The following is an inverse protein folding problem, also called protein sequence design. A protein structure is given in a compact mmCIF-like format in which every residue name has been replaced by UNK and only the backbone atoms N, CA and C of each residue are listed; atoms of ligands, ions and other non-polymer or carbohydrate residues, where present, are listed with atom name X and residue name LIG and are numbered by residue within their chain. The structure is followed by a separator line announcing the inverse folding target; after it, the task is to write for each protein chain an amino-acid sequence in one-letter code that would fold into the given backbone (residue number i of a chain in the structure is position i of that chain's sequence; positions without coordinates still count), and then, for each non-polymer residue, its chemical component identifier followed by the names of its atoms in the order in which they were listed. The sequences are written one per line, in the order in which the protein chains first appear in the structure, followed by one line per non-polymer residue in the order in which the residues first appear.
data_IF_558750824430
#
_entry.id   IF_558750824430
#
_cell.length_a   1.000
_cell.length_b   1.000
_cell.length_c   1.000
_cell.angle_alpha   90.00
_cell.angle_beta   90.00
_cell.angle_gamma   90.00
#
_symmetry.space_group_name_H-M   'P 1'
#
loop_
_entity.id
_entity.type
_entity.pdbx_description
1 polymer ?
#
# COMPACT_ATOMS: atom_id res chain seq x y z
N UNK A 1 13.79 -16.80 -60.79
CA UNK A 1 13.71 -15.48 -59.49
C UNK A 1 15.09 -15.41 -59.66
N UNK A 2 15.36 -14.42 -59.55
CA UNK A 2 16.83 -13.65 -58.37
C UNK A 2 16.18 -13.20 -57.46
N UNK A 3 16.45 -13.66 -56.33
CA UNK A 3 16.79 -13.73 -54.77
C UNK A 3 17.81 -12.62 -54.54
N UNK A 4 17.58 -11.37 -54.59
CA UNK A 4 19.05 -10.17 -53.84
C UNK A 4 19.11 -10.36 -52.49
N UNK A 5 19.95 -11.44 -52.29
CA UNK A 5 19.83 -11.44 -50.46
C UNK A 5 20.46 -9.64 -49.84
N UNK A 6 19.80 -9.07 -49.26
CA UNK A 6 20.34 -8.22 -49.01
C UNK A 6 20.94 -8.25 -47.42
N UNK A 7 22.55 -8.43 -47.67
CA UNK A 7 23.56 -8.24 -46.25
C UNK A 7 22.76 -7.86 -45.15
N UNK A 8 22.55 -8.72 -43.67
CA UNK A 8 22.05 -7.95 -42.83
C UNK A 8 23.23 -6.34 -42.27
N UNK A 9 22.90 -5.46 -42.35
CA UNK A 9 23.84 -4.61 -41.34
C UNK A 9 24.37 -4.51 -40.48
N UNK A 10 25.62 -5.05 -40.34
CA UNK A 10 26.48 -5.00 -39.52
C UNK A 10 26.54 -3.99 -38.33
N UNK A 11 25.96 -3.45 -37.52
CA UNK A 11 26.07 -2.60 -36.71
C UNK A 11 27.35 -2.63 -35.77
N UNK A 12 28.60 -2.49 -35.91
CA UNK A 12 29.24 -2.32 -34.91
C UNK A 12 29.17 -1.82 -33.51
N UNK A 13 29.80 -2.64 -32.18
CA UNK A 13 29.35 -2.99 -31.18
C UNK A 13 29.37 -1.23 -30.63
N UNK A 14 30.14 -0.56 -30.66
CA UNK A 14 30.18 0.94 -30.70
C UNK A 14 28.85 1.28 -31.05
N UNK A 15 27.92 1.44 -32.28
CA UNK A 15 26.83 2.29 -32.47
C UNK A 15 25.65 1.78 -32.10
N UNK A 16 26.02 0.04 -31.50
CA UNK A 16 24.91 -0.37 -30.02
C UNK A 16 25.18 0.15 -29.20
N UNK A 17 26.18 0.96 -28.46
CA UNK A 17 26.78 1.97 -27.44
C UNK A 17 26.41 3.21 -27.46
N UNK A 18 26.73 3.75 -28.35
CA UNK A 18 25.87 5.08 -28.87
C UNK A 18 24.77 5.42 -28.87
N UNK A 19 23.79 4.27 -29.37
CA UNK A 19 22.57 4.72 -29.28
C UNK A 19 21.78 4.32 -28.16
N UNK A 20 22.81 3.52 -26.76
CA UNK A 20 21.59 2.71 -25.88
C UNK A 20 21.39 3.93 -24.91
N UNK A 21 21.05 5.12 -24.64
CA UNK A 21 20.03 5.75 -24.15
C UNK A 21 19.01 5.88 -24.21
N UNK A 22 18.10 5.25 -23.24
CA UNK A 22 16.35 4.83 -23.22
C UNK A 22 16.30 6.65 -23.03
N UNK A 23 14.41 6.76 -23.86
CA UNK A 23 14.21 8.27 -23.42
C UNK A 23 13.87 8.20 -22.38
N UNK A 24 13.44 7.20 -20.95
CA UNK A 24 13.44 8.07 -19.74
C UNK A 24 14.93 8.19 -19.14
N UNK A 25 15.88 7.84 -19.77
CA UNK A 25 17.10 7.99 -19.17
C UNK A 25 17.41 9.33 -19.55
N UNK A 26 17.08 9.91 -21.34
CA UNK A 26 17.27 11.52 -20.92
C UNK A 26 16.24 12.36 -20.61
N UNK A 27 14.97 12.21 -20.33
CA UNK A 27 13.87 13.29 -19.42
C UNK A 27 14.38 13.04 -18.05
N UNK A 28 15.20 12.10 -17.65
CA UNK A 28 15.47 11.61 -16.18
C UNK A 28 17.11 12.63 -16.15
N UNK A 29 17.68 12.73 -17.21
CA UNK A 29 18.92 13.59 -16.82
C UNK A 29 18.23 15.10 -17.10
N UNK A 30 17.18 15.38 -17.90
CA UNK A 30 16.43 17.13 -18.04
C UNK A 30 16.29 17.53 -16.40
N UNK A 31 15.73 16.74 -15.44
CA UNK A 31 15.04 17.08 -14.60
C UNK A 31 15.58 17.90 -13.49
N UNK A 32 16.93 17.95 -13.20
CA UNK A 32 17.52 18.27 -12.38
C UNK A 32 17.66 19.71 -12.67
N UNK A 33 17.72 20.01 -14.17
CA UNK A 33 17.36 21.36 -15.00
C UNK A 33 16.60 21.95 -14.02
N UNK A 34 15.45 21.29 -14.84
CA UNK A 34 13.98 21.91 -14.50
C UNK A 34 13.76 22.10 -13.01
N UNK A 35 14.14 21.16 -12.35
CA UNK A 35 14.37 21.81 -10.53
C UNK A 35 14.93 22.53 -9.88
N UNK A 36 16.28 23.21 -10.80
CA UNK A 36 16.75 24.03 -10.39
C UNK A 36 16.25 25.24 -10.48
N UNK A 37 15.55 25.51 -12.01
CA UNK A 37 14.79 26.41 -12.36
C UNK A 37 13.61 26.94 -11.58
N UNK A 38 12.91 25.87 -11.47
CA UNK A 38 11.80 25.93 -9.97
C UNK A 38 11.82 26.35 -8.64
N UNK A 39 13.71 25.47 -8.48
CA UNK A 39 13.71 26.42 -7.26
C UNK A 39 14.22 28.04 -7.25
N UNK A 40 14.70 28.01 -8.01
CA UNK A 40 15.44 29.54 -8.59
C UNK A 40 14.07 30.66 -8.63
N UNK A 41 12.68 30.20 -9.16
CA UNK A 41 12.10 31.11 -9.82
C UNK A 41 11.44 31.23 -8.26
N UNK A 42 10.90 29.97 -7.42
CA UNK A 42 9.75 30.05 -6.84
C UNK A 42 10.34 30.94 -5.31
N UNK A 43 11.42 29.40 -4.59
CA UNK A 43 11.94 30.48 -3.64
C UNK A 43 12.31 31.71 -3.21
N UNK A 44 12.07 32.63 -1.89
CA UNK A 44 11.98 33.95 -1.93
C UNK A 44 13.98 33.85 -0.98
N UNK A 45 15.09 34.46 -1.60
CA UNK A 45 14.51 36.02 -2.37
C UNK A 45 14.52 35.07 -3.95
N UNK A 46 13.74 35.46 -4.56
CA UNK A 46 13.67 35.42 -5.78
C UNK A 46 14.95 36.11 -6.93
N UNK A 47 15.29 34.57 -7.74
CA UNK A 47 16.42 35.22 -9.09
C UNK A 47 17.62 35.65 -8.11
N UNK A 48 17.92 35.35 -7.09
CA UNK A 48 18.72 35.40 -6.32
C UNK A 48 19.43 33.71 -5.49
N UNK A 49 21.18 33.81 -6.06
CA UNK A 49 21.55 32.47 -5.77
C UNK A 49 21.92 33.15 -4.16
N UNK A 50 20.85 32.45 -2.89
CA UNK A 50 21.12 31.85 -1.61
C UNK A 50 21.69 30.64 -1.24
N UNK A 51 22.61 30.42 -0.43
CA UNK A 51 23.25 29.58 0.15
C UNK A 51 22.36 28.02 0.08
N UNK A 52 21.02 28.59 1.19
CA UNK A 52 20.28 27.38 1.48
C UNK A 52 19.62 26.79 -0.17
N UNK A 53 19.79 27.54 -1.29
CA UNK A 53 18.87 26.90 -2.67
C UNK A 53 20.27 25.56 -3.00
N UNK A 54 21.09 25.90 -2.57
CA UNK A 54 22.32 24.79 -2.91
C UNK A 54 22.26 23.68 -2.77
N UNK A 55 21.63 23.24 -1.58
CA UNK A 55 21.84 21.87 -0.87
C UNK A 55 20.54 21.54 -1.58
N UNK A 56 19.54 22.02 -1.88
CA UNK A 56 18.08 21.69 -2.16
C UNK A 56 18.30 21.61 -4.01
N UNK A 57 18.66 21.86 -4.39
CA UNK A 57 19.21 21.66 -5.68
C UNK A 57 20.37 20.48 -5.92
N UNK A 58 21.64 20.18 -5.32
CA UNK A 58 22.32 19.67 -5.14
C UNK A 58 21.80 18.08 -4.84
N UNK A 59 20.62 17.91 -3.75
CA UNK A 59 19.89 16.81 -2.98
C UNK A 59 19.12 16.05 -4.77
N UNK A 60 18.50 16.98 -5.30
CA UNK A 60 17.73 16.37 -6.40
C UNK A 60 18.14 15.88 -7.51
N UNK A 61 19.55 16.93 -7.91
CA UNK A 61 20.58 16.40 -8.81
C UNK A 61 21.04 15.00 -8.86
N UNK A 62 21.73 15.00 -7.18
CA UNK A 62 22.26 14.02 -6.55
C UNK A 62 21.40 12.30 -7.54
N UNK A 63 19.98 12.48 -6.77
CA UNK A 63 18.72 12.04 -6.71
C UNK A 63 18.48 11.11 -8.51
N UNK A 64 18.38 12.37 -8.91
CA UNK A 64 18.67 12.16 -10.27
C UNK A 64 19.43 11.30 -10.76
N UNK A 65 20.79 11.40 -11.08
CA UNK A 65 21.66 10.78 -11.44
C UNK A 65 21.62 9.53 -10.91
N UNK A 66 21.71 8.93 -9.56
CA UNK A 66 21.64 7.97 -8.92
C UNK A 66 20.23 6.57 -9.52
N UNK A 67 19.53 7.74 -9.84
CA UNK A 67 18.07 7.08 -10.83
C UNK A 67 18.32 6.48 -11.79
N UNK A 68 19.32 7.38 -12.66
CA UNK A 68 19.44 7.29 -14.38
C UNK A 68 20.43 6.06 -14.21
N UNK A 69 21.02 5.91 -13.13
CA UNK A 69 22.22 4.30 -13.45
C UNK A 69 21.68 3.56 -14.13
N UNK A 70 22.18 2.97 -15.02
CA UNK A 70 21.35 1.71 -15.67
C UNK A 70 22.72 0.45 -15.26
N UNK A 71 21.71 -0.80 -14.57
CA UNK A 71 22.30 -2.00 -14.20
C UNK A 71 21.58 -3.14 -15.24
N UNK A 72 22.34 -4.08 -15.84
CA UNK A 72 22.02 -4.94 -16.44
C UNK A 72 20.72 -4.71 -17.46
N UNK A 73 21.38 -3.72 -18.85
CA UNK A 73 20.14 -3.23 -19.56
C UNK A 73 19.02 -2.53 -19.10
N UNK A 74 18.62 -2.24 -17.99
CA UNK A 74 17.44 -1.99 -17.05
C UNK A 74 17.93 -0.30 -16.63
N UNK A 75 16.76 0.80 -16.63
CA UNK A 75 17.07 1.96 -15.99
C UNK A 75 16.35 1.78 -14.07
N UNK A 76 17.45 2.21 -13.34
CA UNK A 76 16.82 2.14 -12.13
C UNK A 76 15.44 2.43 -11.12
N UNK A 77 15.14 3.68 -12.05
CA UNK A 77 14.17 4.24 -12.15
C UNK A 77 12.94 2.58 -12.60
N UNK A 78 13.07 2.40 -13.51
CA UNK A 78 12.32 1.39 -13.85
C UNK A 78 11.78 0.30 -12.85
N UNK A 79 12.92 -0.05 -12.24
CA UNK A 79 12.48 -1.16 -10.96
C UNK A 79 11.68 -0.43 -9.82
N UNK A 80 12.16 0.70 -9.28
CA UNK A 80 11.54 1.55 -8.33
C UNK A 80 9.63 1.83 -8.76
N UNK A 81 9.69 1.76 -10.00
CA UNK A 81 8.68 2.25 -10.46
C UNK A 81 7.45 0.92 -10.43
N UNK A 82 8.26 -0.37 -10.74
CA UNK A 82 7.42 -1.59 -10.62
C UNK A 82 7.17 -2.07 -8.32
N UNK A 83 7.93 -2.04 -8.10
CA UNK A 83 8.27 -1.88 -6.57
C UNK A 83 6.70 -0.69 -6.12
N UNK A 84 7.16 0.13 -6.54
CA UNK A 84 5.65 1.27 -5.63
C UNK A 84 4.51 0.82 -6.76
N UNK A 85 4.42 0.26 -7.50
CA UNK A 85 2.97 0.06 -8.89
C UNK A 85 2.80 -0.92 -7.55
N UNK A 86 3.63 -2.20 -7.26
CA UNK A 86 3.16 -3.16 -5.89
C UNK A 86 2.69 -2.94 -5.03
N UNK A 87 3.49 -2.01 -4.73
CA UNK A 87 3.03 -1.64 -3.19
C UNK A 87 1.67 -0.69 -2.86
N UNK A 88 1.22 0.24 -4.10
CA UNK A 88 0.02 1.32 -4.23
C UNK A 88 -1.20 0.30 -4.96
N UNK A 89 -0.83 -1.03 -5.08
CA UNK A 89 -1.98 -2.24 -5.34
C UNK A 89 -2.84 -2.12 -4.20
N UNK A 90 -4.43 -1.51 -4.57
CA UNK A 90 -5.25 -2.00 -3.50
C UNK A 90 -5.16 -3.35 -2.36
N UNK A 91 -4.80 -3.53 -1.59
CA UNK A 91 -5.18 -5.19 -0.80
C UNK A 91 -6.43 -5.44 -0.37
N UNK A 92 -6.92 -4.20 -0.04
CA UNK A 92 -8.00 -4.25 0.59
C UNK A 92 -9.78 -4.36 -0.57
N UNK A 93 -10.27 -5.53 -0.28
CA UNK A 93 -11.33 -5.51 -1.59
C UNK A 93 -12.41 -4.76 -0.57
N UNK A 94 -12.64 -3.41 -0.96
CA UNK A 94 -13.84 -2.66 -1.09
C UNK A 94 -15.22 -3.41 -0.79
N UNK A 95 -15.32 -4.16 -1.96
CA UNK A 95 -17.11 -5.21 -2.11
C UNK A 95 -17.35 -6.07 -0.96
N UNK A 96 -17.34 -5.48 0.29
CA UNK A 96 -17.72 -7.04 0.94
C UNK A 96 -19.05 -7.17 0.64
N UNK A 97 -19.19 -9.24 0.12
CA UNK A 97 -20.67 -9.27 0.02
C UNK A 97 -21.57 -9.73 0.46
N UNK A 98 -21.39 -9.19 2.14
CA UNK A 98 -22.56 -9.14 3.17
C UNK A 98 -23.43 -7.70 3.52
N UNK A 99 -23.13 -6.95 2.05
CA UNK A 99 -23.69 -5.71 2.48
C UNK A 99 -24.75 -5.43 1.82
N UNK A 100 -26.02 -4.91 2.51
CA UNK A 100 -27.42 -5.05 2.30
C UNK A 100 -27.92 -3.74 1.11
N UNK A 101 -26.52 -2.97 0.74
CA UNK A 101 -26.60 -1.59 0.16
C UNK A 101 -27.02 -2.19 -1.64
N UNK A 102 -28.43 -1.90 -1.79
CA UNK A 102 -28.58 -2.08 -3.40
C UNK A 102 -29.16 -3.22 -3.28
N UNK A 103 -29.25 -4.30 -2.32
CA UNK A 103 -29.93 -5.17 -2.46
C UNK A 103 -31.49 -4.99 -2.17
N UNK A 104 -32.70 -5.30 -2.83
CA UNK A 104 -34.13 -5.36 -3.12
C UNK A 104 -34.35 -6.50 -2.33
N UNK A 105 -34.37 -6.07 -0.68
CA UNK A 105 -35.49 -7.07 0.39
C UNK A 105 -36.58 -6.81 0.21
N UNK A 106 -37.16 -7.80 -0.68
CA UNK A 106 -38.54 -8.48 -0.76
C UNK A 106 -38.90 -9.19 0.51
N UNK A 107 -38.73 -8.10 1.22
CA UNK A 107 -39.48 -8.20 2.51
C UNK A 107 -41.28 -9.00 2.54
N UNK A 108 -41.61 -9.86 3.04
CA UNK A 108 -42.90 -10.51 2.75
C UNK A 108 -43.33 -9.30 3.72
N UNK A 109 -44.81 -8.57 2.64
CA UNK A 109 -45.70 -8.57 2.94
C UNK A 109 -46.15 -8.90 4.25
N UNK A 110 -45.93 -8.56 5.54
CA UNK A 110 -46.54 -9.30 6.65
C UNK A 110 -47.84 -8.51 6.50
N UNK A 111 -49.03 -8.64 5.96
CA UNK A 111 -50.42 -9.08 5.98
C UNK A 111 -50.47 -9.40 7.51
N UNK A 112 -50.71 -8.08 8.37
CA UNK A 112 -51.20 -7.31 9.34
C UNK A 112 -51.72 -8.71 10.13
N UNK A 113 -51.00 -9.80 10.28
CA UNK A 113 -51.44 -10.98 11.33
C UNK A 113 -51.66 -9.93 12.91
N UNK A 114 -52.64 -9.33 13.39
CA UNK A 114 -53.08 -9.14 14.54
C UNK A 114 -52.12 -8.85 15.71
N UNK A 115 -51.60 -7.36 15.45
CA UNK A 115 -50.46 -7.18 16.86
C UNK A 115 -50.85 -8.10 18.49
N UNK A 116 -50.41 -9.17 18.71
CA UNK A 116 -50.08 -9.84 19.46
C UNK A 116 -48.96 -9.10 20.09
N UNK A 117 -48.73 -8.27 21.04
CA UNK A 117 -47.81 -8.13 21.95
C UNK A 117 -47.41 -8.71 22.70
N UNK A 118 -46.52 -10.00 22.44
CA UNK A 118 -45.85 -10.29 23.11
C UNK A 118 -44.74 -9.62 23.73
N UNK A 119 -45.07 -9.25 24.67
CA UNK A 119 -44.31 -8.68 25.83
C UNK A 119 -42.92 -9.63 25.65
N UNK A 120 -42.27 -9.48 24.44
CA UNK A 120 -40.93 -10.45 24.96
C UNK A 120 -40.52 -9.49 25.97
N UNK A 121 -40.31 -9.88 27.45
CA UNK A 121 -39.37 -9.83 28.23
C UNK A 121 -38.09 -9.23 27.62
N UNK A 122 -37.50 -7.98 27.35
CA UNK A 122 -36.57 -7.31 26.62
C UNK A 122 -35.53 -8.34 27.58
N UNK A 123 -34.66 -9.48 27.35
CA UNK A 123 -33.79 -10.32 27.82
C UNK A 123 -32.72 -8.63 28.12
N UNK A 124 -32.93 -8.39 29.08
CA UNK A 124 -31.54 -7.87 29.56
C UNK A 124 -30.61 -8.60 29.27
N UNK A 125 -30.13 -8.14 28.23
CA UNK A 125 -28.09 -8.42 27.97
C UNK A 125 -27.82 -7.75 29.71
N UNK A 126 -28.19 -8.18 30.66
CA UNK A 126 -27.34 -8.56 31.48
C UNK A 126 -27.10 -9.71 31.44
N UNK A 127 -26.15 -9.72 30.64
CA UNK A 127 -24.50 -10.08 30.56
C UNK A 127 -24.12 -9.58 31.40
N UNK A 128 -24.00 -10.62 32.58
CA UNK A 128 -23.02 -9.88 33.59
C UNK A 128 -22.21 -9.27 33.32
N UNK A 129 -22.13 -7.54 33.59
CA UNK A 129 -20.37 -7.38 33.63
C UNK A 129 -19.87 -8.14 34.42
N UNK A 130 -19.61 -9.35 34.62
CA UNK A 130 -18.23 -9.82 35.17
C UNK A 130 -17.66 -8.47 35.66
N UNK A 131 -18.19 -8.02 37.19
CA UNK A 131 -17.13 -7.24 37.80
C UNK A 131 -16.52 -8.03 38.47
N UNK A 132 -15.27 -8.09 37.68
CA UNK A 132 -14.24 -9.00 37.75
C UNK A 132 -13.51 -7.69 38.85
N UNK A 133 -13.19 -8.29 40.55
CA UNK A 133 -12.83 -7.67 41.55
C UNK A 133 -11.43 -7.81 41.16
N UNK A 134 -10.78 -6.73 40.85
CA UNK A 134 -9.28 -6.54 41.14
C UNK A 134 -8.66 -7.65 41.99
N UNK A 135 -8.99 -7.97 42.88
CA UNK A 135 -8.66 -8.56 43.87
C UNK A 135 -8.53 -10.44 42.69
N UNK A 136 -9.75 -10.46 42.19
CA UNK A 136 -9.69 -12.15 41.53
C UNK A 136 -8.44 -12.20 40.03
N UNK A 137 -8.50 -10.97 39.50
CA UNK A 137 -7.16 -10.64 38.37
C UNK A 137 -5.40 -10.69 39.77
N UNK A 138 -5.70 -10.00 40.30
CA UNK A 138 -4.30 -10.09 41.33
C UNK A 138 -3.65 -11.61 41.39
N UNK A 139 -5.05 -12.36 42.38
CA UNK A 139 -5.13 -13.74 42.73
C UNK A 139 -4.86 -14.73 41.50
N UNK A 140 -5.50 -14.37 40.10
CA UNK A 140 -5.24 -15.37 38.69
C UNK A 140 -3.27 -14.81 38.81
N UNK A 141 -2.75 -13.84 38.59
CA UNK A 141 -1.79 -13.17 38.61
C UNK A 141 -1.23 -14.45 39.09
N UNK A 142 -1.09 -14.31 40.82
CA UNK A 142 -0.69 -14.89 41.38
C UNK A 142 -0.14 -16.29 41.10
N UNK A 143 -1.45 -16.71 40.67
CA UNK A 143 -1.66 -18.40 40.48
C UNK A 143 -0.76 -18.82 39.09
N UNK A 144 -0.84 -17.54 38.20
CA UNK A 144 -0.13 -17.92 37.05
C UNK A 144 1.51 -17.99 37.38
N UNK A 145 1.90 -17.11 37.90
CA UNK A 145 3.03 -16.82 38.32
C UNK A 145 3.94 -17.66 39.05
N UNK A 146 2.80 -18.60 39.71
CA UNK A 146 3.98 -19.41 40.65
C UNK A 146 3.96 -20.69 40.18
N UNK A 147 3.52 -21.10 38.74
CA UNK A 147 4.29 -21.69 37.87
C UNK A 147 3.75 -23.36 37.99
N UNK A 148 2.76 -23.74 38.85
CA UNK A 148 2.32 -25.24 39.42
C UNK A 148 0.71 -25.22 38.58
N UNK A 149 0.15 -24.62 37.32
CA UNK A 149 -0.78 -24.95 36.79
C UNK A 149 -0.80 -25.90 35.99
N UNK A 150 -1.73 -26.58 35.01
CA UNK A 150 -1.83 -27.19 34.22
C UNK A 150 -3.06 -26.84 33.65
N UNK A 151 -3.14 -26.33 32.46
CA UNK A 151 -4.17 -25.70 32.13
C UNK A 151 -4.66 -26.43 31.21
N UNK A 152 -5.75 -26.99 31.42
CA UNK A 152 -6.48 -27.92 30.43
C UNK A 152 -7.81 -27.59 29.55
N UNK A 153 -7.85 -26.93 28.03
CA UNK A 153 -8.99 -26.38 27.56
C UNK A 153 -9.49 -27.52 26.90
N UNK A 154 -11.15 -27.76 27.77
CA UNK A 154 -12.07 -28.68 26.91
C UNK A 154 -13.26 -27.95 26.09
N UNK A 155 -12.51 -28.06 25.25
CA UNK A 155 -13.65 -27.46 23.85
C UNK A 155 -14.60 -28.43 23.37
N UNK A 156 -16.16 -28.35 24.31
CA UNK A 156 -16.64 -28.67 24.19
C UNK A 156 -17.89 -28.43 22.75
N UNK A 157 -17.65 -29.61 21.56
CA UNK A 157 -17.64 -29.18 20.20
C UNK A 157 -18.98 -29.38 20.24
N UNK A 158 -20.05 -28.92 19.79
CA UNK A 158 -21.67 -28.67 19.21
C UNK A 158 -21.19 -29.21 18.08
N UNK A 159 -21.90 -29.88 17.81
CA UNK A 159 -21.99 -30.32 16.50
C UNK A 159 -23.34 -29.76 15.71
N UNK A 160 -23.54 -29.16 15.23
CA UNK A 160 -24.62 -28.75 14.65
C UNK A 160 -25.76 -29.39 13.11
#
# INVERSE_FOLDING_TARGET
MRTTIIPAQITTVEDKIAGSLSMSQIFLMISPVLWATLVYTVFIPQMKLSAYKMPLILIASLICLVLAIRIKEKIVLEWISVIFKYKSRPKYYLFNKNTLCERQIDLPVILNSKTVTKKTKQASNDGDELKLSVADLIKLESIMSSGKLAVNFNFKEKRI
#
